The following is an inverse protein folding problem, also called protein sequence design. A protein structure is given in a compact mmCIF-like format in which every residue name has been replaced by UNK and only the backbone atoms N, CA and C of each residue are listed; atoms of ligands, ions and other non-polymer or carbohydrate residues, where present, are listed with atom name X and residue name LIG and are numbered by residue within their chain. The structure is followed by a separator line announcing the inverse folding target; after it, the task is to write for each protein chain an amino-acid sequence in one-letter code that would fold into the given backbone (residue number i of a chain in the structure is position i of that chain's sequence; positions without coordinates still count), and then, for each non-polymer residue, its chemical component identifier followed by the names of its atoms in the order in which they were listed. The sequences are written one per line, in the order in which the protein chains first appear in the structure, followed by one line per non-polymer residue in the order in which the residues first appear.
data_IF_596707430641
#
_entry.id   IF_596707430641
#
_cell.length_a   1.000
_cell.length_b   1.000
_cell.length_c   1.000
_cell.angle_alpha   90.00
_cell.angle_beta   90.00
_cell.angle_gamma   90.00
#
_symmetry.space_group_name_H-M   'P 1'
#
loop_
_entity.id
_entity.type
_entity.pdbx_description
1 polymer ?
#
# COMPACT_ATOMS: atom_id res chain seq x y z
N UNK A 1 23.30 -11.24 -1.30
CA UNK A 1 23.14 -10.38 -1.37
C UNK A 1 22.48 -10.09 -0.39
N UNK A 2 22.72 -10.29 1.32
CA UNK A 2 21.19 -10.36 2.11
C UNK A 2 21.35 -8.50 2.69
N UNK A 3 19.85 -8.21 3.08
CA UNK A 3 19.45 -7.48 3.12
C UNK A 3 20.36 -6.68 4.08
N UNK A 4 21.46 -7.09 5.17
CA UNK A 4 21.95 -6.73 6.12
C UNK A 4 23.35 -6.16 5.32
N UNK A 5 23.70 -6.73 4.56
CA UNK A 5 24.93 -6.64 3.61
C UNK A 5 24.91 -5.17 3.03
N UNK A 6 23.49 -5.15 2.45
CA UNK A 6 22.99 -3.89 1.24
C UNK A 6 23.37 -2.51 2.73
N UNK A 7 22.33 -2.49 4.09
CA UNK A 7 22.42 -1.64 4.61
C UNK A 7 24.00 -1.45 5.15
N UNK A 8 24.99 -1.55 5.76
CA UNK A 8 26.43 -1.94 5.45
C UNK A 8 27.08 -1.03 4.63
N UNK A 9 26.60 -1.39 3.13
CA UNK A 9 26.90 -0.71 2.01
C UNK A 9 26.76 0.65 1.65
N UNK A 10 25.18 0.59 1.85
CA UNK A 10 24.69 2.15 2.31
C UNK A 10 25.44 2.63 3.66
N UNK A 11 25.66 2.32 4.90
CA UNK A 11 26.49 2.62 5.94
C UNK A 11 27.90 3.24 5.31
N UNK A 12 28.47 2.49 4.52
CA UNK A 12 30.05 2.78 4.57
C UNK A 12 30.17 3.87 3.59
N UNK A 13 29.28 4.35 2.63
CA UNK A 13 28.92 5.25 1.49
C UNK A 13 28.85 6.24 2.31
N UNK A 14 27.26 5.85 2.94
CA UNK A 14 27.68 7.25 4.05
C UNK A 14 28.05 7.83 4.57
N UNK A 15 29.40 7.49 5.39
CA UNK A 15 30.30 7.90 6.08
C UNK A 15 30.99 8.50 5.58
N UNK A 16 31.40 8.31 4.44
CA UNK A 16 32.71 8.87 3.27
C UNK A 16 32.28 10.51 3.11
N UNK A 17 30.56 10.70 2.99
CA UNK A 17 30.11 12.42 2.53
C UNK A 17 30.22 13.16 3.64
N UNK A 18 30.56 12.53 5.25
CA UNK A 18 31.18 13.57 5.73
C UNK A 18 30.66 13.20 7.58
N UNK A 19 31.01 14.30 8.43
CA UNK A 19 30.55 13.50 9.84
C UNK A 19 29.09 13.84 10.28
N UNK A 20 28.42 14.49 9.76
CA UNK A 20 27.64 15.56 9.71
C UNK A 20 26.22 14.57 9.50
N UNK A 21 25.43 13.94 10.18
CA UNK A 21 24.00 13.03 10.86
C UNK A 21 22.94 13.96 9.91
N UNK A 22 22.92 15.49 10.03
CA UNK A 22 22.07 15.56 9.27
C UNK A 22 22.14 15.73 7.97
N UNK A 23 23.23 15.85 7.40
CA UNK A 23 23.56 15.45 5.87
C UNK A 23 23.40 14.46 5.56
N UNK A 24 23.50 13.49 6.17
CA UNK A 24 23.96 11.83 5.95
C UNK A 24 22.24 11.54 5.67
N UNK A 25 20.98 12.24 6.89
CA UNK A 25 19.78 11.99 6.47
C UNK A 25 19.15 12.65 5.31
N UNK A 26 19.52 14.37 4.89
CA UNK A 26 19.19 14.77 3.66
C UNK A 26 19.65 13.90 2.38
N UNK A 27 20.86 13.57 2.34
CA UNK A 27 21.04 12.60 1.25
C UNK A 27 20.47 11.29 1.28
N UNK A 28 20.13 10.53 2.33
CA UNK A 28 19.18 9.72 1.85
C UNK A 28 17.70 10.39 1.72
N UNK A 29 17.14 11.17 2.27
CA UNK A 29 15.77 11.38 1.93
C UNK A 29 16.07 11.93 0.35
N UNK A 30 16.87 12.72 -0.65
CA UNK A 30 16.81 13.03 -1.22
C UNK A 30 17.29 11.88 -2.28
N UNK A 31 18.24 10.68 -1.85
CA UNK A 31 18.55 9.45 -2.75
C UNK A 31 16.88 8.90 -2.78
N UNK A 32 16.47 8.83 -1.85
CA UNK A 32 14.76 8.25 -1.51
C UNK A 32 13.77 8.84 -2.87
N UNK A 33 13.86 10.46 -3.16
CA UNK A 33 13.26 10.82 -3.90
C UNK A 33 13.53 10.69 -5.67
N UNK A 34 14.88 10.72 -5.65
CA UNK A 34 15.49 10.34 -6.53
C UNK A 34 15.26 8.45 -7.38
N UNK A 35 15.23 7.67 -6.25
CA UNK A 35 14.56 6.00 -6.46
C UNK A 35 13.08 6.55 -6.81
N UNK A 36 11.99 7.26 -5.75
CA UNK A 36 11.42 7.21 -5.51
C UNK A 36 10.33 7.68 -7.76
N UNK A 37 11.28 8.45 -7.73
CA UNK A 37 11.40 9.23 -9.82
C UNK A 37 11.22 7.87 -10.58
N UNK A 38 12.38 7.50 -10.39
CA UNK A 38 13.03 6.40 -11.41
C UNK A 38 11.76 4.86 -11.06
N UNK A 39 11.06 4.73 -9.85
CA UNK A 39 10.29 3.59 -9.95
C UNK A 39 8.88 4.26 -10.47
N UNK A 40 8.59 5.18 -9.80
CA UNK A 40 7.22 6.14 -11.21
C UNK A 40 7.65 5.93 -12.60
N UNK A 41 8.79 6.37 -13.00
CA UNK A 41 8.61 6.47 -14.23
C UNK A 41 8.83 4.86 -14.97
N UNK A 42 9.60 4.05 -14.24
CA UNK A 42 9.11 2.93 -14.64
C UNK A 42 8.19 2.00 -15.14
N UNK A 43 7.59 2.12 -13.59
CA UNK A 43 5.97 2.06 -13.58
C UNK A 43 5.09 2.52 -14.66
N UNK A 44 5.18 3.96 -15.18
CA UNK A 44 4.63 4.58 -15.94
C UNK A 44 5.05 3.92 -17.24
N UNK A 45 6.00 3.72 -17.64
CA UNK A 45 6.30 3.77 -18.72
C UNK A 45 6.21 1.47 -19.46
N UNK A 46 6.35 1.06 -17.90
CA UNK A 46 6.13 -0.22 -18.15
C UNK A 46 4.41 -1.06 -18.65
N UNK A 47 3.78 0.10 -17.32
CA UNK A 47 2.50 -0.44 -17.92
C UNK A 47 1.86 0.68 -18.58
N UNK A 48 2.68 1.78 -18.88
CA UNK A 48 2.01 2.57 -19.90
C UNK A 48 2.32 1.75 -21.53
N UNK A 49 3.19 0.70 -21.65
CA UNK A 49 4.06 0.17 -22.89
C UNK A 49 2.69 -1.04 -22.86
N UNK A 50 2.06 -1.77 -21.85
CA UNK A 50 1.03 -2.74 -22.21
C UNK A 50 -0.07 -1.85 -22.14
N UNK A 51 -0.49 -0.94 -21.61
CA UNK A 51 -1.79 0.11 -22.28
C UNK A 51 -1.82 0.44 -23.19
N UNK A 52 -0.38 0.64 -24.07
CA UNK A 52 -0.15 1.29 -25.91
C UNK A 52 -0.62 0.29 -26.56
N UNK A 53 -0.78 -1.13 -26.16
CA UNK A 53 -0.67 -2.13 -26.89
C UNK A 53 -2.38 -2.96 -26.80
N UNK A 54 -3.24 -1.97 -25.92
CA UNK A 54 -4.76 -2.37 -25.62
C UNK A 54 -5.65 -1.16 -25.33
N UNK A 55 -6.76 -1.23 -25.95
CA UNK A 55 -7.37 0.02 -26.53
C UNK A 55 -8.37 0.39 -24.75
N UNK A 56 -8.22 0.13 -24.13
CA UNK A 56 -9.17 -0.17 -22.45
C UNK A 56 -8.47 1.42 -21.70
N UNK A 57 -9.75 2.12 -21.75
CA UNK A 57 -9.26 3.57 -20.67
C UNK A 57 -9.01 2.79 -19.42
N UNK A 58 -9.33 1.67 -19.06
CA UNK A 58 -8.48 0.96 -17.55
C UNK A 58 -7.64 0.93 -17.58
N UNK A 59 -6.57 0.99 -18.08
CA UNK A 59 -5.11 0.80 -18.22
C UNK A 59 -5.11 1.92 -17.87
N UNK A 60 -5.06 3.48 -18.53
CA UNK A 60 -4.81 4.49 -18.00
C UNK A 60 -5.11 5.26 -17.03
N UNK A 61 -6.35 4.66 -16.03
CA UNK A 61 -6.77 4.77 -15.02
C UNK A 61 -6.08 4.14 -13.74
N UNK A 62 -5.92 3.09 -14.25
CA UNK A 62 -5.18 2.24 -13.27
C UNK A 62 -3.52 2.69 -13.05
N UNK A 63 -2.78 3.03 -14.27
CA UNK A 63 -1.54 3.77 -14.08
C UNK A 63 -1.59 5.01 -12.98
N UNK A 64 -3.23 5.84 -13.08
CA UNK A 64 -3.52 7.26 -12.34
C UNK A 64 -3.40 6.75 -10.99
N UNK A 65 -3.86 5.76 -10.73
CA UNK A 65 -4.12 5.10 -9.22
C UNK A 65 -2.53 5.05 -8.71
N UNK A 66 -1.67 4.17 -9.77
CA UNK A 66 -0.54 3.12 -9.17
C UNK A 66 0.27 3.99 -8.67
N UNK A 67 0.55 5.45 -9.44
CA UNK A 67 2.03 5.87 -9.54
C UNK A 67 2.47 7.04 -8.41
N UNK A 68 1.15 7.51 -7.89
CA UNK A 68 1.18 8.33 -6.90
C UNK A 68 1.73 7.83 -5.51
N UNK A 69 1.05 6.42 -5.13
CA UNK A 69 1.03 5.84 -3.97
C UNK A 69 2.26 5.15 -3.73
N UNK A 70 3.13 4.66 -5.01
CA UNK A 70 4.03 4.21 -5.14
C UNK A 70 5.33 4.94 -4.50
N UNK A 71 5.36 6.22 -5.63
CA UNK A 71 6.29 7.64 -5.56
C UNK A 71 6.23 7.72 -4.09
N UNK A 72 5.37 8.03 -3.04
CA UNK A 72 5.13 8.57 -1.64
C UNK A 72 5.84 7.16 -1.04
N UNK A 73 5.63 6.09 -1.08
CA UNK A 73 5.94 4.84 -0.77
C UNK A 73 7.69 5.15 -0.19
N UNK A 74 8.44 5.53 -1.30
CA UNK A 74 9.50 6.11 -1.59
C UNK A 74 10.17 6.90 -0.31
N UNK A 75 9.22 8.05 -1.05
CA UNK A 75 9.33 9.08 0.10
C UNK A 75 9.50 8.85 1.67
N UNK A 76 8.12 8.15 2.11
CA UNK A 76 8.30 8.03 3.17
C UNK A 76 9.41 6.66 4.11
N UNK A 77 10.23 6.42 2.97
CA UNK A 77 10.82 5.03 3.39
C UNK A 77 12.37 5.80 3.47
N UNK A 78 12.61 6.63 2.63
CA UNK A 78 13.63 7.43 2.68
C UNK A 78 13.67 8.22 4.21
N UNK A 79 12.48 8.63 4.24
CA UNK A 79 12.33 9.89 5.73
C UNK A 79 12.39 9.40 6.92
N UNK A 80 12.06 7.83 7.01
CA UNK A 80 11.86 6.76 8.28
C UNK A 80 13.40 6.47 8.35
N UNK A 81 14.07 6.03 7.24
CA UNK A 81 15.50 5.87 6.90
C UNK A 81 16.36 7.23 7.60
N UNK A 82 15.90 7.90 7.54
CA UNK A 82 16.93 9.03 7.70
C UNK A 82 17.01 9.92 9.11
N UNK A 83 15.31 9.35 9.55
CA UNK A 83 15.37 9.91 10.91
C UNK A 83 15.60 8.93 11.95
N UNK A 84 16.21 7.52 11.70
CA UNK A 84 16.76 6.38 12.04
C UNK A 84 18.50 6.63 12.20
N UNK A 85 18.81 7.74 10.92
CA UNK A 85 20.24 8.13 10.74
C UNK A 85 20.43 9.47 11.81
N UNK A 86 19.88 10.30 12.50
CA UNK A 86 19.77 11.22 12.76
C UNK A 86 19.44 10.90 14.44
N UNK A 87 19.25 9.58 15.23
CA UNK A 87 19.80 9.33 16.11
C UNK A 87 18.99 10.13 17.09
N UNK A 88 17.74 10.39 16.77
CA UNK A 88 16.52 10.99 17.83
C UNK A 88 16.02 10.24 18.95
N UNK A 89 16.33 10.63 19.98
CA UNK A 89 15.41 10.32 21.34
C UNK A 89 14.32 9.61 20.95
N UNK A 90 14.48 8.77 21.46
CA UNK A 90 13.19 7.04 21.29
C UNK A 90 11.90 7.81 21.34
N UNK A 91 11.14 8.83 21.85
CA UNK A 91 9.70 9.11 21.61
C UNK A 91 9.86 9.47 20.42
N UNK A 92 10.55 10.65 20.25
CA UNK A 92 10.70 11.26 18.88
C UNK A 92 10.22 10.21 17.71
N UNK A 93 12.09 9.63 17.56
CA UNK A 93 11.41 8.72 16.30
C UNK A 93 10.53 8.04 16.63
N UNK A 94 9.72 6.97 17.46
CA UNK A 94 8.63 6.35 17.54
C UNK A 94 7.61 7.36 16.80
N UNK A 95 7.32 8.09 17.00
CA UNK A 95 6.20 9.91 17.16
C UNK A 95 6.83 9.55 15.15
N UNK A 96 7.35 9.98 15.15
CA UNK A 96 7.97 10.73 13.76
C UNK A 96 8.07 9.14 13.06
N UNK A 97 8.11 7.97 13.02
CA UNK A 97 8.01 6.77 12.34
C UNK A 97 6.50 6.33 12.16
N UNK A 98 5.93 6.72 13.69
CA UNK A 98 4.22 6.24 13.23
C UNK A 98 3.53 7.10 12.50
N UNK A 99 3.84 7.89 12.45
CA UNK A 99 3.35 9.16 11.51
C UNK A 99 3.29 9.06 10.22
N UNK A 100 4.84 8.44 9.66
CA UNK A 100 5.27 8.29 8.59
C UNK A 100 4.45 7.12 8.17
N UNK A 101 4.39 6.07 9.10
CA UNK A 101 4.48 4.90 8.51
C UNK A 101 2.37 5.25 8.46
N UNK A 102 1.51 6.14 9.13
CA UNK A 102 0.31 6.60 9.21
C UNK A 102 0.31 6.77 7.77
N UNK A 103 0.49 7.82 7.74
CA UNK A 103 0.22 8.66 6.61
C UNK A 103 0.76 7.54 4.81
N UNK A 104 0.98 6.27 4.92
CA UNK A 104 1.74 5.57 3.81
C UNK A 104 0.56 4.85 4.34
N UNK A 105 -0.49 4.46 5.27
CA UNK A 105 -1.50 3.40 5.27
C UNK A 105 -3.02 4.32 4.54
N UNK A 106 -2.50 5.69 4.96
CA UNK A 106 -3.85 6.74 4.72
C UNK A 106 -3.75 6.52 2.84
N UNK A 107 -2.37 6.64 2.25
CA UNK A 107 -2.06 6.77 0.94
C UNK A 107 -2.56 5.61 0.11
N UNK A 108 -2.14 4.14 0.77
CA UNK A 108 -2.70 2.92 0.63
C UNK A 108 -3.98 2.57 0.39
N UNK A 109 -4.51 3.22 1.54
CA UNK A 109 -6.16 3.14 1.69
C UNK A 109 -6.92 3.64 0.67
N UNK A 110 -6.49 4.99 -0.03
CA UNK A 110 -7.10 6.05 -0.60
C UNK A 110 -7.33 4.89 -2.16
N UNK A 111 -5.66 4.63 -2.23
CA UNK A 111 -5.33 3.41 -3.87
C UNK A 111 -6.23 2.27 -3.13
N UNK A 112 -6.05 1.55 -3.00
CA UNK A 112 -6.97 0.62 -2.69
C UNK A 112 -8.60 0.68 -3.06
N UNK A 113 -9.27 2.08 -2.42
CA UNK A 113 -10.50 2.18 -3.06
C UNK A 113 -10.90 2.60 -4.05
N UNK A 114 -9.82 3.52 -4.48
CA UNK A 114 -9.90 3.71 -5.95
C UNK A 114 -9.86 2.54 -7.15
N UNK A 115 -8.94 1.66 -6.62
CA UNK A 115 -8.71 0.60 -7.60
C UNK A 115 -9.83 -0.12 -7.65
N UNK A 116 -10.66 -0.69 -6.46
CA UNK A 116 -11.96 -0.90 -6.00
C UNK A 116 -12.81 -0.45 -6.91
N UNK A 117 -12.78 0.65 -6.87
CA UNK A 117 -14.26 1.75 -7.88
C UNK A 117 -13.58 1.86 -9.08
N UNK A 118 -12.65 1.31 -9.75
CA UNK A 118 -11.89 1.05 -11.36
C UNK A 118 -12.32 0.16 -11.65
N UNK A 119 -11.90 -1.31 -11.07
CA UNK A 119 -12.61 -2.36 -11.20
C UNK A 119 -14.39 -2.70 -11.58
N UNK A 120 -14.62 -2.22 -10.48
CA UNK A 120 -16.65 -2.09 -10.23
C UNK A 120 -16.82 -1.27 -11.35
N UNK A 121 -16.25 -0.23 -11.87
CA UNK A 121 -16.66 0.64 -13.00
C UNK A 121 -16.19 -0.30 -14.20
N UNK A 122 -15.68 -0.80 -14.39
CA UNK A 122 -15.38 -1.82 -15.95
C UNK A 122 -15.81 -2.83 -15.92
N UNK A 123 -16.23 -3.88 -14.61
CA UNK A 123 -17.65 -4.30 -14.83
C UNK A 123 -19.13 -3.93 -15.53
N UNK A 124 -18.89 -2.86 -14.81
CA UNK A 124 -20.73 -2.73 -15.26
C UNK A 124 -20.77 -2.28 -16.34
N UNK A 125 -20.03 -1.37 -16.86
CA UNK A 125 -19.65 -0.84 -18.26
C UNK A 125 -19.55 -1.72 -19.44
N UNK A 126 -18.78 -3.07 -19.38
CA UNK A 126 -18.42 -4.26 -20.18
C UNK A 126 -19.30 -5.23 -20.34
N UNK A 127 -20.19 -5.18 -18.85
CA UNK A 127 -20.82 -6.52 -19.26
C UNK A 127 -22.47 -6.16 -19.49
N UNK A 128 -23.10 -7.07 -20.73
CA UNK A 128 -24.01 -7.49 -21.10
C UNK A 128 -25.02 -8.31 -20.40
N UNK A 129 -24.25 -8.84 -19.25
CA UNK A 129 -25.06 -10.09 -18.46
C UNK A 129 -25.92 -9.55 -17.24
N UNK A 130 -26.42 -10.93 -16.98
CA UNK A 130 -27.33 -10.25 -15.66
C UNK A 130 -26.67 -10.20 -14.39
N UNK A 131 -25.79 -10.64 -14.15
CA UNK A 131 -24.75 -10.07 -13.12
C UNK A 131 -24.72 -8.80 -12.27
N UNK A 132 -24.55 -8.22 -13.43
CA UNK A 132 -24.80 -6.43 -12.99
C UNK A 132 -25.73 -6.53 -12.92
N UNK A 133 -27.30 -7.14 -13.38
CA UNK A 133 -28.84 -6.49 -13.50
C UNK A 133 -28.80 -7.19 -12.23
N UNK A 134 -28.71 -8.25 -11.46
CA UNK A 134 -28.54 -8.50 -10.23
C UNK A 134 -28.03 -8.07 -8.67
N UNK A 135 -27.83 -7.26 -9.22
CA UNK A 135 -27.00 -5.92 -7.91
C UNK A 135 -25.80 -6.86 -6.82
N UNK A 136 -25.42 -7.94 -7.74
CA UNK A 136 -24.27 -9.17 -6.99
C UNK A 136 -22.63 -8.12 -7.05
N UNK A 137 -22.99 -7.22 -7.88
CA UNK A 137 -21.43 -6.12 -8.06
C UNK A 137 -21.29 -5.54 -6.49
N UNK A 138 -22.47 -4.86 -6.35
CA UNK A 138 -23.09 -4.00 -5.67
C UNK A 138 -22.29 -4.51 -4.20
N UNK A 139 -22.95 -5.56 -3.31
CA UNK A 139 -22.49 -6.41 -2.79
C UNK A 139 -20.92 -6.56 -2.45
N UNK A 140 -20.79 -7.14 -3.66
CA UNK A 140 -19.07 -7.93 -3.90
C UNK A 140 -18.26 -6.56 -3.47
N UNK A 141 -18.70 -4.98 -4.20
CA UNK A 141 -17.85 -3.75 -3.63
C UNK A 141 -18.00 -3.47 -2.44
N UNK A 142 -19.13 -3.31 -1.41
CA UNK A 142 -19.09 -2.85 -0.49
C UNK A 142 -18.59 -3.74 1.23
N UNK A 143 -18.46 -5.23 0.24
CA UNK A 143 -17.75 -6.23 1.20
C UNK A 143 -16.16 -5.95 1.19
N UNK A 144 -15.56 -5.71 -0.19
CA UNK A 144 -13.24 -5.52 -0.39
C UNK A 144 -13.99 -4.63 0.48
N UNK A 145 -14.52 -3.10 0.24
CA UNK A 145 -14.55 -1.39 1.51
C UNK A 145 -14.57 -2.26 2.62
N UNK A 146 -15.35 -2.93 2.88
CA UNK A 146 -15.01 -3.49 4.34
C UNK A 146 -13.95 -4.00 5.00
N UNK A 147 -13.60 -5.39 3.97
CA UNK A 147 -12.01 -5.66 4.22
C UNK A 147 -10.99 -4.58 3.86
N UNK A 148 -10.81 -3.97 3.27
CA UNK A 148 -9.81 -2.34 3.38
C UNK A 148 -9.99 -1.91 4.44
N UNK A 149 -11.31 -1.55 4.73
CA UNK A 149 -11.13 -0.91 5.81
C UNK A 149 -10.56 -1.81 7.51
N UNK A 150 -10.98 -2.89 7.35
CA UNK A 150 -10.73 -3.67 8.59
C UNK A 150 -9.09 -3.69 8.56
N UNK A 151 -8.01 -4.42 7.59
CA UNK A 151 -7.25 -3.95 7.28
C UNK A 151 -5.88 -3.01 7.45
N UNK A 152 -6.79 -1.56 7.11
CA UNK A 152 -6.07 -0.23 7.31
C UNK A 152 -6.28 -0.07 9.08
N UNK A 153 -7.21 -0.15 9.92
CA UNK A 153 -7.31 -0.49 10.87
C UNK A 153 -5.77 -0.93 11.42
N UNK A 154 -6.05 -2.36 11.34
CA UNK A 154 -4.96 -3.23 11.45
C UNK A 154 -3.90 -3.24 11.38
N UNK A 155 -2.99 -2.63 10.40
CA UNK A 155 -2.13 -2.29 10.06
C UNK A 155 -1.36 -0.58 10.48
N UNK A 156 -2.90 0.09 11.52
CA UNK A 156 -2.69 1.36 11.88
C UNK A 156 -1.89 1.04 13.28
N UNK A 157 -2.54 -0.51 13.98
CA UNK A 157 -2.31 -0.64 15.29
C UNK A 157 -0.68 -0.93 15.30
N UNK A 158 -0.52 -1.95 14.01
CA UNK A 158 0.74 -2.27 13.75
C UNK A 158 2.20 -1.09 13.60
N UNK A 159 1.46 -0.02 12.59
CA UNK A 159 2.23 1.01 12.86
C UNK A 159 2.53 1.81 14.47
N UNK A 160 1.91 1.36 15.07
CA UNK A 160 1.92 2.12 16.37
C UNK A 160 2.85 1.13 17.54
N UNK A 161 2.86 -0.19 16.82
CA UNK A 161 3.19 -1.31 17.86
C UNK A 161 2.33 -1.67 19.06
N UNK A 162 1.09 -1.15 18.78
CA UNK A 162 0.01 -1.83 19.37
C UNK A 162 -0.17 -3.52 19.06
N UNK A 163 -0.64 -4.47 20.00
CA UNK A 163 -0.52 -5.54 20.13
C UNK A 163 -2.14 -6.08 19.47
N UNK A 164 -1.81 -6.64 18.07
CA UNK A 164 -3.15 -6.83 17.07
C UNK A 164 -3.66 -8.07 17.36
N UNK A 165 -3.48 -9.01 18.27
CA UNK A 165 -3.95 -10.44 18.53
C UNK A 165 -5.08 -10.44 18.99
N UNK A 166 -5.86 -9.72 19.78
CA UNK A 166 -7.23 -9.64 20.29
C UNK A 166 -7.96 -9.12 18.75
N UNK A 167 -7.62 -8.38 17.94
CA UNK A 167 -8.29 -8.14 16.79
C UNK A 167 -8.14 -9.02 15.57
N UNK A 168 -7.33 -9.77 15.66
CA UNK A 168 -6.61 -11.06 14.67
C UNK A 168 -7.96 -11.79 15.24
N UNK A 169 -7.69 -12.24 16.45
CA UNK A 169 -8.83 -13.27 16.98
C UNK A 169 -10.07 -12.90 16.84
N UNK A 170 -10.58 -11.90 17.02
CA UNK A 170 -12.07 -11.15 16.65
C UNK A 170 -12.21 -11.53 15.40
N UNK A 171 -11.87 -10.87 14.24
CA UNK A 171 -11.88 -11.27 12.78
C UNK A 171 -11.72 -12.47 12.44
N UNK A 172 -10.96 -13.31 13.29
CA UNK A 172 -11.11 -15.04 13.10
C UNK A 172 -12.50 -15.52 13.32
N UNK A 173 -13.16 -14.72 14.75
CA UNK A 173 -14.33 -15.31 15.08
C UNK A 173 -15.30 -15.18 14.15
N UNK A 174 -15.48 -14.00 13.52
CA UNK A 174 -16.36 -13.70 12.45
C UNK A 174 -16.35 -14.38 11.21
N UNK A 175 -15.19 -14.22 10.60
CA UNK A 175 -14.53 -14.93 9.60
C UNK A 175 -15.28 -16.55 9.47
N UNK A 176 -14.77 -16.99 10.46
CA UNK A 176 -15.55 -18.73 10.98
C UNK A 176 -17.13 -18.26 11.31
N UNK A 177 -18.49 -17.56 11.29
CA UNK A 177 -19.17 -17.53 11.23
C UNK A 177 -20.12 -16.92 9.72
N UNK A 178 -18.99 -16.44 9.06
CA UNK A 178 -19.38 -15.83 7.64
C UNK A 178 -18.82 -17.42 6.76
N UNK A 179 -17.78 -18.26 7.60
CA UNK A 179 -18.06 -18.67 6.40
C UNK A 179 -19.05 -20.38 6.67
N UNK A 180 -19.58 -20.09 7.83
CA UNK A 180 -20.80 -21.38 7.80
C UNK A 180 -21.96 -20.79 7.50
N UNK A 181 -22.17 -18.89 7.49
CA UNK A 181 -23.41 -18.82 6.77
C UNK A 181 -23.49 -19.11 4.98
N UNK A 182 -21.90 -19.26 4.34
CA UNK A 182 -21.96 -19.01 3.08
C UNK A 182 -21.62 -20.50 2.67
N UNK A 183 -21.48 -21.19 3.38
CA UNK A 183 -21.78 -22.64 3.01
C UNK A 183 -22.73 -23.44 2.64
N UNK A 184 -23.79 -22.38 2.63
CA UNK A 184 -24.90 -23.59 2.27
C UNK A 184 -25.21 -22.92 0.99
N UNK A 185 -24.63 -21.47 0.92
CA UNK A 185 -24.99 -20.93 -0.55
C UNK A 185 -23.90 -21.74 -1.53
N UNK A 186 -22.48 -22.26 -1.15
CA UNK A 186 -22.10 -22.27 -2.12
C UNK A 186 -22.15 -23.77 -2.57
N UNK A 187 -22.65 -24.65 -1.39
CA UNK A 187 -23.39 -25.92 -1.76
C UNK A 187 -24.36 -26.10 -2.48
N UNK A 188 -25.34 -24.97 -2.93
CA UNK A 188 -26.12 -25.39 -3.83
C UNK A 188 -25.71 -24.46 -5.17
N UNK A 189 -24.60 -24.19 -5.59
CA UNK A 189 -23.76 -23.74 -6.78
C UNK A 189 -23.21 -24.45 -7.43
N UNK A 190 -22.57 -25.35 -6.35
CA UNK A 190 -21.81 -26.94 -6.61
C UNK A 190 -22.36 -27.84 -6.34
#
# INVERSE_FOLDING_TARGET
MTFNELISQIQQLAEIIGPNRYLQAIIIAITFIFIGKIADWIISNIIGRFARRSLSDFDDQLISIIHRPIFLSFIFLGLTLGTHKLNLPILTTFITVGVLKTLTIFVWYGTLLGFTDLVVNFFSKTSNQKIVQTGMLSLLHNAIKIVIAALAIYFFFLAWNINVTAWLASAGIVGLALSFAAKDTLSNLF
#
